data_IF_517748856469
#
_entry.id   IF_517748856469
#
_cell.length_a   1.000
_cell.length_b   1.000
_cell.length_c   1.000
_cell.angle_alpha   90.00
_cell.angle_beta   90.00
_cell.angle_gamma   90.00
#
_symmetry.space_group_name_H-M   'P 1'
#
loop_
_entity.id
_entity.type
_entity.pdbx_description
1 polymer ?
#
# COMPACT_ATOMS: atom_id res chain seq x y z
N UNK A 1 52.86 30.31 -87.42
CA UNK A 1 52.68 29.37 -86.24
C UNK A 1 53.06 29.80 -85.26
N UNK A 2 53.64 31.00 -84.77
CA UNK A 2 53.99 31.32 -83.26
C UNK A 2 52.83 32.12 -82.50
N UNK A 3 52.03 32.65 -83.45
CA UNK A 3 51.05 33.80 -82.47
C UNK A 3 49.58 32.71 -81.81
N UNK A 4 49.30 31.68 -82.15
CA UNK A 4 48.57 30.46 -82.03
C UNK A 4 49.00 29.92 -80.49
N UNK A 5 50.01 29.55 -80.77
CA UNK A 5 50.96 28.56 -79.42
C UNK A 5 50.83 29.23 -78.32
N UNK A 6 51.23 30.79 -78.51
CA UNK A 6 51.15 31.61 -77.07
C UNK A 6 49.71 31.97 -76.76
N UNK A 7 48.63 32.06 -77.73
CA UNK A 7 47.33 32.36 -76.78
C UNK A 7 46.78 30.86 -76.66
N UNK A 8 47.60 29.93 -77.11
CA UNK A 8 46.88 28.18 -76.25
C UNK A 8 47.71 28.38 -75.27
N UNK A 9 49.00 28.59 -75.62
CA UNK A 9 49.40 28.50 -73.45
C UNK A 9 49.02 29.81 -72.87
N UNK A 10 48.64 30.32 -72.90
CA UNK A 10 47.85 31.72 -72.00
C UNK A 10 46.53 31.21 -71.88
N UNK A 11 45.92 30.80 -72.77
CA UNK A 11 44.45 29.96 -72.17
C UNK A 11 44.30 28.76 -70.96
N UNK A 12 45.56 28.20 -71.70
CA UNK A 12 46.22 27.19 -70.48
C UNK A 12 46.65 27.39 -69.36
N UNK A 13 47.16 28.37 -69.14
CA UNK A 13 47.70 28.96 -67.43
C UNK A 13 46.48 29.89 -67.07
N UNK A 14 45.48 30.35 -67.09
CA UNK A 14 44.21 30.50 -67.35
C UNK A 14 43.33 29.74 -66.55
N UNK A 15 43.35 28.49 -67.11
CA UNK A 15 42.86 27.58 -66.90
C UNK A 15 43.37 26.87 -65.27
N UNK A 16 44.46 26.66 -65.35
CA UNK A 16 45.51 26.21 -64.02
C UNK A 16 45.42 27.45 -63.05
N UNK A 17 45.44 28.63 -63.66
CA UNK A 17 45.25 29.50 -62.20
C UNK A 17 43.98 29.71 -61.72
N UNK A 18 43.01 28.80 -62.24
CA UNK A 18 41.80 28.62 -61.48
C UNK A 18 41.55 27.91 -59.88
N UNK A 19 42.60 28.51 -59.13
CA UNK A 19 42.58 27.96 -57.93
C UNK A 19 40.67 28.03 -57.55
N UNK A 20 39.86 27.54 -57.63
CA UNK A 20 39.12 27.30 -57.20
C UNK A 20 39.34 26.71 -55.63
N UNK A 21 38.65 27.75 -54.71
CA UNK A 21 38.83 26.79 -53.48
C UNK A 21 37.78 26.25 -53.05
N UNK A 22 37.69 24.91 -52.95
CA UNK A 22 37.01 23.95 -52.98
C UNK A 22 36.82 23.99 -50.97
N UNK A 23 35.66 24.43 -50.48
CA UNK A 23 35.74 24.02 -49.32
C UNK A 23 34.59 23.00 -49.24
N UNK A 24 35.56 21.86 -48.66
CA UNK A 24 34.32 20.60 -48.36
C UNK A 24 33.85 20.58 -47.02
N UNK A 25 32.72 20.30 -47.33
CA UNK A 25 31.98 20.19 -46.19
C UNK A 25 30.86 19.31 -45.64
N UNK A 26 31.41 18.81 -45.10
CA UNK A 26 30.59 17.36 -44.64
C UNK A 26 29.50 17.53 -43.21
N UNK A 27 27.75 16.90 -43.12
CA UNK A 27 27.60 16.98 -42.29
C UNK A 27 27.21 15.42 -41.47
N UNK A 28 28.23 15.40 -40.08
CA UNK A 28 27.80 14.41 -39.29
C UNK A 28 26.49 14.28 -38.34
N UNK A 29 25.64 13.62 -38.27
CA UNK A 29 24.57 13.83 -37.47
C UNK A 29 24.28 12.89 -36.31
N UNK A 30 24.15 12.91 -35.16
CA UNK A 30 23.76 12.12 -34.01
C UNK A 30 21.77 12.32 -33.76
N UNK A 31 20.97 11.39 -33.83
CA UNK A 31 19.85 11.76 -33.21
C UNK A 31 20.12 10.44 -31.28
N UNK A 32 18.71 10.88 -30.64
CA UNK A 32 18.67 10.39 -29.43
C UNK A 32 17.21 10.89 -29.09
N UNK A 33 16.99 9.33 -28.73
CA UNK A 33 15.38 10.08 -28.08
C UNK A 33 15.55 9.25 -26.69
N UNK A 34 14.77 9.70 -25.69
CA UNK A 34 14.71 9.72 -24.21
C UNK A 34 13.46 9.49 -24.15
N UNK A 35 13.07 8.45 -22.80
CA UNK A 35 11.76 8.02 -22.47
C UNK A 35 11.95 8.15 -20.85
N UNK A 36 11.00 8.20 -20.54
CA UNK A 36 10.64 7.86 -18.61
C UNK A 36 9.66 6.74 -18.41
N UNK A 37 9.70 6.10 -17.51
CA UNK A 37 9.37 5.07 -16.35
C UNK A 37 7.82 5.97 -15.57
N UNK A 38 7.24 4.78 -15.16
CA UNK A 38 6.17 5.58 -14.22
C UNK A 38 6.16 4.43 -13.12
N UNK A 39 5.67 4.84 -12.11
CA UNK A 39 5.45 4.46 -10.93
C UNK A 39 3.83 4.19 -10.90
N UNK A 40 3.66 2.84 -10.19
CA UNK A 40 2.04 2.47 -10.42
C UNK A 40 1.51 1.54 -9.37
N UNK A 41 2.10 2.02 -8.03
CA UNK A 41 1.72 1.22 -6.55
C UNK A 41 0.08 1.04 -6.40
N UNK A 42 -0.58 0.07 -6.12
CA UNK A 42 -1.95 0.12 -5.92
C UNK A 42 -2.34 -0.61 -5.10
N UNK A 43 -3.29 -0.77 -4.80
CA UNK A 43 -4.34 -1.83 -4.18
C UNK A 43 -4.93 -2.47 -4.72
N UNK A 44 -5.39 -3.97 -4.27
CA UNK A 44 -6.18 -4.97 -5.22
C UNK A 44 -6.44 -6.19 -4.08
N UNK A 45 -7.08 -7.25 -4.38
CA UNK A 45 -7.69 -8.14 -3.68
C UNK A 45 -7.78 -8.07 -2.05
N UNK A 46 -8.73 -6.64 -2.00
CA UNK A 46 -9.53 -6.49 -0.82
C UNK A 46 -10.28 -7.49 -0.48
N UNK A 47 -10.85 -7.72 1.03
CA UNK A 47 -11.39 -8.58 1.63
C UNK A 47 -11.38 -8.20 3.18
N UNK A 48 -12.10 -9.61 3.79
CA UNK A 48 -12.46 -9.92 5.08
C UNK A 48 -10.91 -10.46 5.48
N UNK A 49 -10.86 -11.19 6.72
CA UNK A 49 -9.27 -11.62 6.73
C UNK A 49 -9.54 -13.22 6.31
N UNK A 50 -8.61 -13.47 6.45
CA UNK A 50 -8.15 -15.17 5.95
C UNK A 50 -9.16 -15.64 4.29
N UNK A 51 -8.71 -15.11 3.52
CA UNK A 51 -9.24 -15.31 2.27
C UNK A 51 -8.46 -16.86 1.44
N UNK A 52 -7.33 -16.82 1.98
CA UNK A 52 -6.58 -18.09 1.77
C UNK A 52 -5.97 -19.34 2.98
N UNK A 53 -6.06 -20.43 2.47
CA UNK A 53 -6.03 -21.60 3.00
C UNK A 53 -5.04 -21.43 4.27
N UNK A 54 -3.89 -20.82 4.28
CA UNK A 54 -3.12 -20.95 4.54
C UNK A 54 -2.77 -19.85 5.98
N UNK A 55 -3.64 -18.70 5.76
CA UNK A 55 -3.98 -17.13 6.59
C UNK A 55 -5.31 -18.29 7.59
N UNK A 56 -5.96 -19.40 7.36
CA UNK A 56 -6.93 -19.97 8.40
C UNK A 56 -6.55 -19.88 9.52
N UNK A 57 -5.82 -18.91 10.67
CA UNK A 57 -5.83 -19.02 11.88
C UNK A 57 -6.62 -18.08 13.07
N UNK A 58 -7.18 -18.72 13.96
CA UNK A 58 -8.10 -17.20 15.09
C UNK A 58 -9.32 -17.36 14.24
N UNK A 59 -9.21 -16.27 14.24
CA UNK A 59 -10.49 -15.26 14.62
C UNK A 59 -10.93 -14.38 12.99
N UNK A 60 -12.06 -14.37 12.20
CA UNK A 60 -12.18 -12.56 11.69
C UNK A 60 -13.15 -11.68 11.80
N UNK A 61 -14.13 -11.93 13.32
CA UNK A 61 -14.27 -11.29 13.87
C UNK A 61 -15.04 -11.54 15.28
N UNK A 62 -14.29 -11.03 16.12
CA UNK A 62 -14.86 -11.25 18.15
C UNK A 62 -16.58 -9.94 18.17
N UNK A 63 -17.08 -10.64 18.72
CA UNK A 63 -18.39 -9.93 18.63
C UNK A 63 -19.39 -10.39 20.12
N UNK A 64 -18.84 -11.75 20.75
CA UNK A 64 -19.50 -12.48 21.69
C UNK A 64 -20.68 -13.26 21.36
N UNK A 65 -20.97 -13.51 20.32
CA UNK A 65 -22.09 -14.14 19.45
C UNK A 65 -21.87 -15.62 19.58
N UNK A 66 -22.44 -16.69 19.96
CA UNK A 66 -22.56 -17.71 19.72
C UNK A 66 -21.72 -18.48 21.41
N UNK A 67 -21.12 -19.63 20.85
CA UNK A 67 -21.05 -20.42 22.26
C UNK A 67 -19.16 -20.10 22.50
N UNK A 68 -18.62 -19.56 21.71
CA UNK A 68 -17.47 -19.30 21.60
C UNK A 68 -17.05 -17.88 21.07
N UNK A 69 -17.90 -17.49 21.10
CA UNK A 69 -17.72 -15.35 21.07
C UNK A 69 -16.95 -14.86 19.94
N UNK A 70 -16.83 -15.29 18.73
CA UNK A 70 -15.90 -15.11 17.75
C UNK A 70 -16.70 -16.07 16.32
N UNK A 71 -16.31 -15.40 15.31
CA UNK A 71 -16.18 -16.17 14.37
C UNK A 71 -14.89 -16.35 13.42
N UNK A 72 -14.97 -18.03 13.32
CA UNK A 72 -13.63 -18.29 12.59
C UNK A 72 -13.04 -17.53 11.29
N UNK A 73 -11.38 -17.29 11.46
CA UNK A 73 -11.03 -16.79 10.66
C UNK A 73 -11.34 -17.49 8.78
N UNK A 74 -11.77 -18.51 8.70
CA UNK A 74 -12.23 -19.11 7.30
C UNK A 74 -13.46 -18.66 7.13
N UNK A 75 -13.99 -18.58 7.76
CA UNK A 75 -16.02 -17.64 8.00
C UNK A 75 -15.89 -17.66 5.95
N UNK A 76 -15.10 -16.05 6.37
CA UNK A 76 -15.75 -15.71 4.75
C UNK A 76 -14.70 -16.04 3.52
N UNK A 77 -13.98 -17.27 3.35
CA UNK A 77 -13.02 -17.36 2.91
C UNK A 77 -13.42 -17.66 1.49
N UNK A 78 -13.18 -17.07 0.46
CA UNK A 78 -13.38 -16.82 -1.02
C UNK A 78 -12.04 -17.81 -1.78
N UNK A 79 -11.24 -17.90 -1.10
CA UNK A 79 -9.90 -18.63 -2.25
C UNK A 79 -9.57 -17.82 -3.43
N UNK A 80 -9.05 -18.57 -4.41
CA UNK A 80 -8.33 -17.71 -5.60
C UNK A 80 -9.85 -17.42 -6.48
N UNK A 81 -11.10 -18.02 -5.98
CA UNK A 81 -12.36 -17.61 -7.38
C UNK A 81 -12.50 -16.56 -8.04
N UNK A 82 -12.81 -15.14 -7.56
CA UNK A 82 -12.50 -14.32 -7.53
C UNK A 82 -11.98 -13.10 -6.79
N UNK A 83 -11.10 -12.21 -6.87
CA UNK A 83 -10.28 -11.46 -6.40
C UNK A 83 -10.82 -10.26 -6.46
N UNK A 84 -12.69 -10.06 -6.74
CA UNK A 84 -12.90 -8.66 -6.81
C UNK A 84 -14.36 -8.76 -6.05
N UNK A 85 -14.28 -9.38 -4.95
CA UNK A 85 -15.20 -9.43 -3.73
C UNK A 85 -14.67 -9.35 -2.67
N UNK A 86 -14.80 -9.23 -1.65
CA UNK A 86 -14.94 -8.94 0.00
C UNK A 86 -14.49 -10.05 1.13
N UNK A 87 -15.59 -11.52 0.54
CA UNK A 87 -15.74 -12.23 1.00
C UNK A 87 -16.55 -13.65 0.01
N UNK A 88 -16.94 -14.64 0.57
CA UNK A 88 -17.37 -16.16 -0.16
C UNK A 88 -18.80 -15.77 -0.26
N UNK A 89 -19.85 -15.64 -1.35
CA UNK A 89 -21.33 -15.06 -1.82
C UNK A 89 -21.88 -15.70 -0.56
N UNK A 90 -22.76 -15.34 0.18
CA UNK A 90 -23.84 -15.11 1.51
C UNK A 90 -23.21 -15.49 2.35
N UNK A 91 -21.79 -15.30 2.61
CA UNK A 91 -21.10 -15.23 3.99
C UNK A 91 -21.70 -14.30 5.08
N UNK A 92 -21.45 -13.12 4.19
CA UNK A 92 -21.75 -11.99 5.01
C UNK A 92 -23.09 -11.39 5.28
N UNK A 93 -23.85 -12.46 4.52
CA UNK A 93 -25.41 -12.26 4.95
C UNK A 93 -25.35 -13.36 5.76
N UNK A 94 -25.19 -14.54 5.67
CA UNK A 94 -25.22 -15.74 6.87
C UNK A 94 -24.85 -15.21 8.35
N UNK A 95 -23.59 -14.23 8.22
CA UNK A 95 -23.14 -13.44 9.22
C UNK A 95 -24.16 -12.65 10.00
N UNK A 96 -24.60 -11.80 9.36
CA UNK A 96 -25.82 -10.85 9.43
C UNK A 96 -27.44 -11.69 10.43
N UNK A 97 -28.01 -12.40 9.70
CA UNK A 97 -28.97 -13.06 10.02
C UNK A 97 -28.33 -14.26 11.87
N UNK A 98 -27.02 -14.28 11.60
CA UNK A 98 -26.22 -15.19 12.79
C UNK A 98 -26.51 -14.05 14.00
N UNK A 99 -25.98 -13.14 13.69
CA UNK A 99 -26.39 -11.69 14.53
C UNK A 99 -27.44 -10.83 15.27
N UNK A 100 -28.18 -11.33 14.34
CA UNK A 100 -29.49 -10.62 14.45
C UNK A 100 -30.08 -10.88 15.64
N UNK A 101 -30.59 -10.23 16.25
CA UNK A 101 -31.21 -9.81 17.74
C UNK A 101 -30.16 -10.18 18.95
N UNK A 102 -28.86 -9.96 18.83
CA UNK A 102 -27.77 -9.73 19.72
C UNK A 102 -27.00 -8.43 19.04
N UNK A 103 -26.81 -7.56 17.86
CA UNK A 103 -26.39 -6.69 17.70
C UNK A 103 -26.83 -5.78 16.31
N UNK A 104 -26.23 -4.77 16.48
CA UNK A 104 -26.63 -4.33 14.97
C UNK A 104 -25.55 -3.90 14.26
N UNK A 105 -23.95 -4.46 14.29
CA UNK A 105 -22.86 -3.71 13.65
C UNK A 105 -23.32 -4.05 12.32
N UNK A 106 -22.44 -3.36 11.36
CA UNK A 106 -22.50 -3.12 10.38
C UNK A 106 -20.90 -3.38 9.49
N UNK A 107 -20.14 -3.80 8.67
CA UNK A 107 -18.99 -3.48 8.23
C UNK A 107 -19.23 -3.68 6.53
N UNK A 108 -18.27 -3.00 6.12
CA UNK A 108 -18.00 -3.25 4.61
C UNK A 108 -16.44 -3.28 3.88
N UNK A 109 -15.89 -3.07 2.79
CA UNK A 109 -14.51 -3.02 2.25
C UNK A 109 -14.77 -2.62 1.15
N UNK A 110 -14.37 -1.85 0.20
CA UNK A 110 -14.19 -1.58 -1.24
C UNK A 110 -13.05 -0.82 -1.85
N UNK A 111 -12.75 -0.74 -2.97
CA UNK A 111 -11.87 -0.06 -3.99
C UNK A 111 -12.40 1.20 -4.16
N UNK A 112 -12.00 2.33 -4.05
CA UNK A 112 -12.66 3.01 -4.26
C UNK A 112 -12.17 3.41 -5.95
N UNK A 113 -13.41 3.48 -6.69
CA UNK A 113 -13.25 4.12 -8.12
C UNK A 113 -11.79 2.97 -8.73
N UNK A 114 -12.42 1.80 -8.84
CA UNK A 114 -11.98 0.80 -9.11
C UNK A 114 -11.46 0.90 -10.89
N UNK A 115 -10.02 0.69 -11.08
CA UNK A 115 -9.77 0.28 -12.36
C UNK A 115 -9.41 -1.28 -12.68
N UNK A 116 -9.26 -1.32 -13.84
CA UNK A 116 -9.01 -3.03 -13.95
C UNK A 116 -7.25 -2.61 -14.36
N UNK A 117 -6.52 -4.05 -13.68
CA UNK A 117 -5.13 -4.22 -13.56
C UNK A 117 -4.68 -3.94 -15.21
N UNK A 118 -3.94 -3.34 -15.99
CA UNK A 118 -3.16 -3.40 -16.99
C UNK A 118 -1.86 -4.61 -17.46
N UNK A 119 -1.79 -4.68 -16.24
CA UNK A 119 -0.31 -6.01 -16.12
C UNK A 119 -0.74 -7.20 -15.43
N UNK A 120 -0.11 -8.40 -15.83
CA UNK A 120 -0.29 -9.09 -14.59
C UNK A 120 0.99 -9.31 -13.91
N UNK A 121 0.47 -9.38 -12.60
CA UNK A 121 1.36 -9.76 -10.82
C UNK A 121 1.12 -10.80 -10.66
N UNK A 122 1.78 -11.67 -10.40
CA UNK A 122 1.93 -13.44 -9.98
C UNK A 122 0.94 -14.00 -10.48
N UNK A 123 -0.51 -14.43 -9.15
CA UNK A 123 -1.75 -14.98 -9.48
C UNK A 123 -2.49 -13.84 -10.27
N UNK A 124 -2.46 -12.44 -9.99
CA UNK A 124 -3.28 -11.54 -10.46
C UNK A 124 -2.84 -11.13 -12.31
N UNK A 125 -4.55 -11.74 -12.93
CA UNK A 125 -4.34 -11.72 -14.15
C UNK A 125 -4.89 -10.10 -14.81
N UNK A 126 -3.84 -9.58 -16.08
CA UNK A 126 -4.40 -8.57 -16.55
C UNK A 126 -5.84 -8.31 -16.73
N UNK A 127 -6.37 -7.06 -16.41
CA UNK A 127 -8.10 -7.18 -16.77
C UNK A 127 -8.66 -7.98 -16.48
N UNK A 128 -8.72 -9.21 -15.29
CA UNK A 128 -9.06 -9.84 -14.45
C UNK A 128 -9.68 -9.25 -12.85
N UNK A 129 -8.59 -8.32 -12.41
CA UNK A 129 -8.49 -7.92 -11.25
C UNK A 129 -8.70 -6.42 -10.95
N UNK A 130 -9.48 -5.96 -10.07
CA UNK A 130 -9.99 -4.28 -9.80
C UNK A 130 -8.40 -4.19 -8.70
N UNK A 131 -8.02 -2.75 -9.65
CA UNK A 131 -6.93 -1.78 -8.43
C UNK A 131 -7.17 -0.72 -8.24
N UNK A 132 -6.83 -0.03 -7.32
CA UNK A 132 -7.04 1.19 -6.87
C UNK A 132 -5.64 2.35 -6.05
N UNK A 133 -5.80 3.21 -5.87
CA UNK A 133 -5.13 4.08 -5.54
C UNK A 133 -5.55 4.11 -3.65
N UNK A 134 -7.00 4.28 -4.19
CA UNK A 134 -7.48 4.17 -1.98
C UNK A 134 -8.67 2.99 -2.07
N UNK A 135 -8.25 2.59 -0.71
CA UNK A 135 -9.64 1.35 -0.24
C UNK A 135 -10.36 2.16 0.80
N UNK A 136 -11.55 1.56 1.17
CA UNK A 136 -12.33 2.36 2.20
C UNK A 136 -13.09 1.39 2.96
N UNK A 137 -12.80 0.89 4.58
CA UNK A 137 -13.36 0.51 5.24
C UNK A 137 -14.07 1.10 5.98
N UNK A 138 -14.99 0.47 6.27
CA UNK A 138 -16.42 0.78 7.46
C UNK A 138 -16.28 -0.20 8.77
N UNK A 139 -16.38 -0.02 9.59
CA UNK A 139 -17.08 -0.82 11.13
C UNK A 139 -17.72 0.03 11.68
N UNK A 140 -19.22 0.29 11.78
CA UNK A 140 -20.44 0.83 12.68
C UNK A 140 -20.72 0.24 13.62
N UNK A 141 -21.57 0.82 14.75
CA UNK A 141 -21.88 0.20 15.39
C UNK A 141 -21.18 -0.82 16.84
N UNK A 142 -20.09 -0.61 16.59
CA UNK A 142 -19.03 -1.42 17.35
C UNK A 142 -19.09 -1.01 18.87
N UNK A 143 -19.03 -1.69 19.55
CA UNK A 143 -19.06 -2.14 21.15
C UNK A 143 -17.73 -2.55 21.88
N UNK A 144 -17.74 -2.19 23.20
CA UNK A 144 -16.41 -2.84 23.96
C UNK A 144 -16.32 -4.34 24.11
N UNK A 145 -15.15 -4.92 23.53
CA UNK A 145 -15.04 -5.92 22.64
C UNK A 145 -15.19 -6.63 21.45
N UNK A 146 -15.68 -5.72 20.59
CA UNK A 146 -15.94 -5.98 19.36
C UNK A 146 -14.65 -5.80 18.22
N UNK A 147 -14.29 -6.95 17.71
CA UNK A 147 -12.82 -7.15 16.83
C UNK A 147 -13.45 -7.38 15.47
N UNK A 148 -12.54 -6.79 14.48
CA UNK A 148 -13.10 -7.19 13.09
C UNK A 148 -11.65 -6.91 12.27
N UNK A 149 -11.20 -7.79 11.68
CA UNK A 149 -10.23 -8.05 10.70
C UNK A 149 -10.58 -8.19 8.96
N UNK A 150 -9.56 -7.49 8.50
CA UNK A 150 -9.42 -7.40 6.79
C UNK A 150 -7.69 -7.72 6.56
N UNK A 151 -7.89 -7.85 4.78
CA UNK A 151 -6.37 -8.31 4.27
C UNK A 151 -6.72 -7.53 3.23
N UNK A 152 -5.49 -6.88 2.13
CA UNK A 152 -5.45 -6.94 0.74
C UNK A 152 -4.32 -6.69 0.50
N UNK A 153 -3.86 -6.90 -0.78
CA UNK A 153 -2.67 -6.95 -1.29
C UNK A 153 -2.16 -5.63 -1.88
N UNK A 154 -0.94 -5.21 -2.06
CA UNK A 154 -0.55 -3.85 -2.75
C UNK A 154 0.87 -4.81 -3.71
N UNK A 155 0.46 -3.93 -5.03
CA UNK A 155 1.42 -4.45 -6.14
C UNK A 155 1.91 -3.20 -7.25
N UNK A 156 2.79 -3.53 -7.51
CA UNK A 156 3.19 -2.22 -8.30
C UNK A 156 3.13 -2.73 -9.87
N UNK A 157 2.10 -1.90 -10.39
CA UNK A 157 1.72 -2.36 -12.03
C UNK A 157 2.41 -0.85 -12.81
N UNK A 158 3.50 -0.40 -12.35
CA UNK A 158 4.05 0.07 -12.85
C UNK A 158 5.64 -0.16 -13.55
N UNK A 159 6.59 0.37 -13.87
CA UNK A 159 7.49 0.04 -14.42
C UNK A 159 9.09 0.71 -14.21
N UNK A 160 8.31 1.39 -12.62
CA UNK A 160 9.84 1.65 -11.67
C UNK A 160 9.38 0.74 -10.71
N UNK A 161 10.00 0.54 -10.21
CA UNK A 161 9.91 -0.21 -8.73
C UNK A 161 9.78 1.37 -7.11
N UNK A 162 9.61 0.65 -6.54
CA UNK A 162 8.82 1.46 -5.44
C UNK A 162 9.15 1.46 -4.23
N UNK A 163 9.57 2.08 -3.43
CA UNK A 163 9.95 1.84 -1.78
C UNK A 163 9.28 2.77 -0.84
N UNK A 164 8.41 1.94 -0.22
CA UNK A 164 7.71 2.34 0.70
C UNK A 164 8.83 3.25 2.13
N UNK A 165 8.61 4.48 1.94
CA UNK A 165 9.35 5.30 2.96
C UNK A 165 8.85 5.64 4.37
N UNK A 166 7.61 5.91 3.93
CA UNK A 166 6.67 6.50 5.42
C UNK A 166 5.46 5.80 5.24
N UNK A 167 4.59 5.65 6.74
CA UNK A 167 3.12 5.22 6.66
C UNK A 167 3.17 6.39 8.05
N UNK A 168 2.15 7.30 7.22
CA UNK A 168 0.88 8.24 8.23
C UNK A 168 0.33 7.43 8.59
N UNK A 169 -0.27 7.67 9.71
CA UNK A 169 -1.78 7.41 10.34
C UNK A 169 -2.30 8.70 11.11
N UNK A 170 -3.69 8.61 11.08
CA UNK A 170 -4.49 9.97 11.32
C UNK A 170 -5.83 9.70 11.84
N UNK A 171 -6.10 10.20 12.83
CA UNK A 171 -7.60 9.71 13.03
C UNK A 171 -8.26 10.96 13.93
N UNK A 172 -9.58 11.00 12.53
CA UNK A 172 -10.53 12.65 13.06
C UNK A 172 -11.43 12.25 13.07
N UNK A 173 -12.64 13.54 14.00
CA UNK A 173 -14.10 12.45 14.08
C UNK A 173 -14.33 14.20 15.08
N UNK A 174 -15.67 14.52 15.34
CA UNK A 174 -16.29 15.53 15.83
C UNK A 174 -16.73 15.25 17.11
N UNK A 175 -16.55 15.36 18.37
CA UNK A 175 -17.56 15.15 19.85
C UNK A 175 -16.94 13.86 19.94
N UNK A 176 -16.09 12.82 19.63
CA UNK A 176 -15.20 11.59 19.97
C UNK A 176 -15.10 11.29 21.40
N UNK A 177 -15.63 11.76 22.47
CA UNK A 177 -15.35 11.72 23.77
C UNK A 177 -13.95 10.92 24.15
N UNK A 178 -14.01 10.00 24.65
CA UNK A 178 -13.33 9.06 24.80
C UNK A 178 -12.67 7.57 24.16
N UNK A 179 -13.45 7.56 23.34
CA UNK A 179 -13.66 6.98 21.99
C UNK A 179 -12.29 6.62 21.11
N UNK A 180 -11.47 7.31 21.13
CA UNK A 180 -9.90 7.11 21.17
C UNK A 180 -8.95 6.85 21.67
N UNK A 181 -9.56 6.72 23.28
CA UNK A 181 -8.75 5.54 24.31
C UNK A 181 -9.12 4.47 24.38
N UNK A 182 -10.47 3.89 23.79
CA UNK A 182 -11.30 2.52 23.45
C UNK A 182 -11.31 2.32 22.13
N UNK A 183 -11.20 2.61 20.78
CA UNK A 183 -11.13 2.32 20.05
C UNK A 183 -9.32 2.28 19.78
N UNK A 184 -9.08 0.84 19.05
CA UNK A 184 -8.13 0.40 18.76
C UNK A 184 -7.47 0.06 17.50
N UNK A 185 -6.19 0.02 16.38
CA UNK A 185 -6.09 -0.56 15.22
C UNK A 185 -4.98 -1.35 15.74
N UNK A 186 -4.89 -2.99 14.29
CA UNK A 186 -3.94 -3.82 14.18
C UNK A 186 -3.57 -3.44 13.40
N UNK A 187 -2.18 -3.21 12.50
CA UNK A 187 -2.11 -3.00 11.16
C UNK A 187 -0.27 -4.00 11.48
N UNK A 188 -0.45 -4.83 10.36
CA UNK A 188 0.67 -5.44 9.95
C UNK A 188 1.03 -5.81 8.80
N UNK A 189 1.86 -5.80 7.98
CA UNK A 189 2.58 -5.73 6.43
C UNK A 189 3.54 -6.73 6.03
N UNK A 190 3.64 -7.63 5.33
CA UNK A 190 4.32 -8.45 4.78
C UNK A 190 4.43 -8.19 3.53
N UNK A 191 5.73 -8.39 3.01
CA UNK A 191 6.80 -8.72 1.48
C UNK A 191 6.44 -10.42 1.29
N UNK A 192 5.64 -10.85 0.15
CA UNK A 192 5.48 -12.09 -0.62
C UNK A 192 6.13 -11.70 -2.08
N UNK A 193 6.73 -13.40 -2.48
CA UNK A 193 7.50 -12.51 -3.67
C UNK A 193 8.76 -12.36 -3.74
N UNK A 194 9.89 -12.72 -3.59
CA UNK A 194 11.56 -12.24 -4.51
C UNK A 194 12.72 -12.96 -4.92
N UNK A 195 12.32 -13.34 -5.99
CA UNK A 195 13.43 -13.89 -6.79
C UNK A 195 13.08 -15.73 -6.75
N UNK A 196 13.32 -16.23 -7.94
CA UNK A 196 12.93 -17.66 -8.02
C UNK A 196 13.45 -18.72 -6.97
N UNK A 197 13.76 -18.12 -5.79
CA UNK A 197 14.43 -19.61 -4.81
C UNK A 197 13.73 -19.50 -3.92
N UNK A 198 13.13 -18.48 -2.74
CA UNK A 198 12.79 -18.19 -1.98
C UNK A 198 11.41 -17.83 -1.69
N UNK A 199 10.07 -18.88 -1.30
CA UNK A 199 9.06 -18.67 -0.51
C UNK A 199 9.52 -18.14 0.39
N UNK A 200 9.54 -17.23 0.91
CA UNK A 200 9.85 -16.18 2.37
C UNK A 200 9.44 -15.38 2.33
N UNK A 201 8.13 -14.92 3.07
CA UNK A 201 7.46 -13.78 3.54
C UNK A 201 8.62 -12.88 4.31
N UNK A 202 8.59 -12.04 4.22
CA UNK A 202 9.36 -11.20 4.90
C UNK A 202 8.35 -9.73 5.61
N UNK A 203 8.70 -9.55 6.56
CA UNK A 203 8.35 -8.23 7.43
C UNK A 203 8.57 -7.54 7.29
N UNK A 204 7.78 -6.64 6.79
CA UNK A 204 7.63 -5.07 6.54
C UNK A 204 7.79 -3.94 7.88
N UNK A 205 6.55 -4.34 8.38
CA UNK A 205 6.50 -3.76 9.45
C UNK A 205 5.36 -4.26 10.51
N UNK A 206 5.08 -3.78 11.10
CA UNK A 206 3.93 -3.92 13.05
C UNK A 206 3.71 -2.87 13.14
N UNK A 207 2.45 -2.68 13.55
CA UNK A 207 1.98 -1.62 14.51
C UNK A 207 2.64 -1.40 15.61
N UNK A 208 1.90 -2.46 16.34
CA UNK A 208 2.15 -2.77 17.65
C UNK A 208 3.57 -2.75 18.27
N UNK A 209 4.42 -3.04 17.61
CA UNK A 209 5.68 -3.27 18.14
C UNK A 209 6.81 -1.97 18.75
N UNK A 210 5.87 -0.83 17.45
CA UNK A 210 6.65 0.65 17.96
C UNK A 210 5.95 1.29 18.99
N UNK A 211 5.11 0.45 19.91
CA UNK A 211 4.44 1.08 21.06
C UNK A 211 4.56 0.73 21.90
N UNK A 212 4.34 1.50 23.42
CA UNK A 212 4.63 0.58 24.58
C UNK A 212 3.14 -0.22 25.15
N UNK A 213 3.36 -1.04 26.35
CA UNK A 213 2.22 -1.57 26.76
C UNK A 213 1.14 -0.54 27.61
N UNK A 214 1.65 0.23 27.67
CA UNK A 214 0.19 1.00 27.84
C UNK A 214 -0.27 1.50 26.97
N UNK A 215 -0.03 1.98 25.91
CA UNK A 215 -0.66 2.30 24.49
C UNK A 215 -1.66 1.32 23.65
N UNK A 216 -1.36 0.10 24.08
CA UNK A 216 -2.15 -0.97 23.61
C UNK A 216 -3.48 -1.65 24.55
N UNK A 217 -4.06 -2.39 23.52
CA UNK A 217 -5.07 -3.33 24.37
C UNK A 217 -4.66 -4.43 23.92
N UNK A 218 -5.19 -5.67 23.96
CA UNK A 218 -5.14 -6.92 23.67
C UNK A 218 -6.39 -7.72 23.27
N UNK A 219 -6.85 -7.89 22.22
CA UNK A 219 -8.28 -8.42 21.82
C UNK A 219 -7.68 -10.38 21.18
N UNK A 220 -8.34 -11.47 21.53
CA UNK A 220 -8.15 -12.51 20.80
C UNK A 220 -6.85 -12.73 20.60
N UNK A 221 -5.77 -12.29 21.39
CA UNK A 221 -4.57 -12.78 20.94
C UNK A 221 -4.05 -12.05 20.09
N UNK A 222 -4.44 -10.58 19.90
CA UNK A 222 -3.77 -9.28 18.71
C UNK A 222 -4.03 -8.33 19.67
N UNK A 223 -2.83 -7.55 20.09
CA UNK A 223 -2.61 -6.07 19.82
C UNK A 223 -2.98 -5.11 19.26
N UNK A 224 -3.70 -4.62 19.84
CA UNK A 224 -4.34 -3.08 19.09
C UNK A 224 -3.92 -1.78 19.68
N UNK A 225 -3.21 -0.88 19.00
CA UNK A 225 -2.97 0.48 19.32
C UNK A 225 -4.03 1.03 19.30
N UNK A 226 -3.90 1.99 20.38
CA UNK A 226 -4.98 3.48 20.70
C UNK A 226 -5.44 4.18 19.69
N UNK A 227 -6.21 4.81 19.20
CA UNK A 227 -5.85 6.19 18.39
C UNK A 227 -5.45 7.20 19.61
N UNK A 228 -5.61 7.26 20.50
CA UNK A 228 -4.98 8.28 21.51
C UNK A 228 -3.73 8.18 21.37
N UNK A 229 -3.29 7.24 21.78
CA UNK A 229 -1.73 6.95 21.58
C UNK A 229 -1.09 7.40 20.18
N UNK A 230 -1.48 6.66 19.48
CA UNK A 230 -1.16 7.35 17.98
C UNK A 230 -0.88 8.55 17.51
N UNK A 231 -1.99 9.38 18.27
CA UNK A 231 -1.97 10.99 17.91
C UNK A 231 -1.01 11.78 18.60
N UNK A 232 -0.75 11.14 19.95
CA UNK A 232 0.09 11.93 20.74
C UNK A 232 1.17 11.55 20.53
N UNK A 233 2.02 10.11 19.87
CA UNK A 233 3.34 9.44 19.79
C UNK A 233 3.32 9.39 18.42
N UNK A 234 2.44 9.98 17.56
CA UNK A 234 2.71 9.82 16.08
C UNK A 234 3.13 8.00 15.69
N UNK A 235 3.45 7.97 14.35
CA UNK A 235 4.41 6.23 14.04
C UNK A 235 5.22 6.37 12.66
N UNK A 236 6.27 6.73 13.45
CA UNK A 236 6.95 6.66 12.75
C UNK A 236 8.32 5.39 12.52
N UNK A 237 7.69 4.23 11.95
CA UNK A 237 8.39 2.71 11.96
C UNK A 237 9.71 2.79 11.17
N UNK A 238 10.98 1.98 11.66
CA UNK A 238 12.08 1.64 10.86
C UNK A 238 11.18 0.29 10.23
N UNK A 239 11.24 0.58 8.56
CA UNK A 239 10.62 0.00 7.45
C UNK A 239 12.11 -0.73 7.20
N UNK A 240 11.59 -2.20 7.21
CA UNK A 240 12.29 -3.41 6.36
C UNK A 240 11.59 -3.77 5.22
N UNK A 241 12.50 -4.43 4.33
CA UNK A 241 11.96 -5.07 2.82
C UNK A 241 11.11 -3.81 2.14
N UNK A 242 11.16 -3.08 2.01
CA UNK A 242 10.70 -2.03 1.78
C UNK A 242 10.07 -1.83 0.59
N UNK A 243 11.14 -2.46 -0.26
CA UNK A 243 11.16 -2.20 -1.73
C UNK A 243 10.09 -3.04 -2.48
N UNK A 244 9.16 -2.82 -3.04
CA UNK A 244 8.17 -3.04 -4.39
C UNK A 244 8.86 -2.91 -5.91
N UNK A 245 8.97 -4.23 -5.89
CA UNK A 245 9.27 -4.52 -7.40
C UNK A 245 8.36 -4.17 -8.60
N UNK A 246 9.22 -4.71 -10.01
CA UNK A 246 8.39 -4.43 -10.93
C UNK A 246 7.50 -5.92 -11.38
N UNK A 247 7.07 -5.72 -12.64
CA UNK A 247 5.75 -7.04 -12.87
C UNK A 247 6.67 -8.35 -13.07
N UNK A 248 7.59 -8.29 -12.94
CA UNK A 248 8.47 -9.41 -13.47
C UNK A 248 9.14 -10.37 -12.64
N UNK A 249 9.07 -9.58 -11.70
CA UNK A 249 9.27 -10.53 -10.11
C UNK A 249 8.29 -10.86 -9.30
N UNK A 250 7.08 -10.35 -10.02
CA UNK A 250 6.19 -11.36 -8.80
C UNK A 250 5.87 -11.08 -7.94
N UNK A 251 6.73 -9.72 -7.12
CA UNK A 251 6.76 -9.29 -6.00
C UNK A 251 5.11 -8.64 -5.33
N UNK A 252 4.88 -8.74 -4.17
CA UNK A 252 3.54 -8.22 -4.05
C UNK A 252 3.52 -7.68 -1.84
N UNK A 253 3.00 -7.37 -1.83
CA UNK A 253 3.00 -6.97 -0.16
C UNK A 253 1.32 -7.24 0.20
N UNK A 254 1.24 -7.63 1.42
CA UNK A 254 -0.07 -8.57 1.98
C UNK A 254 0.14 -7.29 2.97
N UNK A 255 -1.11 -6.82 3.38
CA UNK A 255 -1.86 -5.62 4.41
C UNK A 255 -2.59 -6.35 5.05
N UNK A 256 -2.34 -6.83 6.50
CA UNK A 256 -3.63 -7.09 7.48
C UNK A 256 -3.42 -5.78 8.29
N UNK A 257 -5.35 -5.65 8.80
CA UNK A 257 -5.52 -4.46 9.16
C UNK A 257 -6.61 -4.98 10.43
N UNK A 258 -6.81 -4.59 11.43
CA UNK A 258 -7.77 -4.76 12.40
C UNK A 258 -8.17 -3.72 12.96
N UNK A 259 -9.83 -3.71 13.28
CA UNK A 259 -10.51 -2.82 14.11
C UNK A 259 -10.87 -2.76 15.50
N UNK A 260 -10.97 -2.71 16.73
CA UNK A 260 -11.43 -2.67 17.80
C UNK A 260 -11.22 -2.23 18.79
N UNK A 261 -12.72 -2.25 19.31
CA UNK A 261 -13.41 -1.26 20.93
C UNK A 261 -12.54 -2.25 22.49
N UNK A 262 -11.85 -1.87 22.92
CA UNK A 262 -11.55 -2.01 24.54
C UNK A 262 -12.44 -2.55 24.87
N UNK A 263 -12.43 -3.91 25.66
CA UNK A 263 -13.52 -4.27 26.20
C UNK A 263 -13.82 -3.76 27.41
N UNK A 264 -12.80 -2.90 28.39
CA UNK A 264 -12.63 -1.87 29.44
C UNK A 264 -13.50 -2.43 30.86
N UNK A 265 -13.07 -3.88 31.01
CA UNK A 265 -13.82 -4.53 31.74
C UNK A 265 -13.91 -3.79 33.24
N UNK A 266 -13.08 -3.21 33.14
CA UNK A 266 -12.08 -2.23 34.65
C UNK A 266 -12.64 -1.39 34.73
N UNK A 267 -13.75 -0.57 33.69
CA UNK A 267 -14.41 0.46 34.29
C UNK A 267 -13.57 1.65 34.09
N UNK A 268 -12.10 2.06 33.18
CA UNK A 268 -11.13 2.88 33.44
C UNK A 268 -12.85 4.15 32.48
N UNK A 269 -12.55 3.16 31.28
CA UNK A 269 -13.89 4.40 30.71
C UNK A 269 -15.04 4.83 30.25
N UNK A 270 -15.79 3.36 30.83
CA UNK A 270 -17.19 3.38 30.66
C UNK A 270 -17.46 2.55 31.97
N UNK A 271 -18.64 2.88 32.68
CA UNK A 271 -19.25 1.75 33.81
C UNK A 271 -18.75 0.31 33.99
N UNK A 272 -17.99 -0.09 32.87
CA UNK A 272 -17.27 -1.45 33.30
C UNK A 272 -18.21 -2.67 33.20
N UNK A 273 -17.54 -3.60 33.83
CA UNK A 273 -18.56 -4.77 34.13
C UNK A 273 -19.41 -4.57 35.44
N UNK A 274 -20.44 -5.71 35.65
CA UNK A 274 -21.38 -5.80 36.78
C UNK A 274 -20.70 -5.96 38.01
N UNK A 275 -19.79 -6.61 38.04
CA UNK A 275 -18.43 -6.77 38.93
C UNK A 275 -17.84 -5.25 39.80
N UNK A 276 -18.02 -4.04 38.92
CA UNK A 276 -17.23 -2.98 38.84
C UNK A 276 -18.08 -1.87 39.35
N UNK A 277 -18.88 -1.65 38.19
CA UNK A 277 -20.17 -0.34 38.16
C UNK A 277 -19.78 0.74 38.81
N UNK A 278 -18.73 1.33 37.80
CA UNK A 278 -17.77 2.56 38.27
C UNK A 278 -18.68 3.96 37.61
N UNK A 279 -18.61 5.00 38.76
CA UNK A 279 -19.46 5.96 38.16
C UNK A 279 -18.91 6.95 36.92
N UNK A 280 -18.35 6.52 35.76
CA UNK A 280 -18.20 6.63 34.27
C UNK A 280 -19.69 6.92 33.80
N UNK A 281 -19.68 8.01 32.78
CA UNK A 281 -20.88 8.17 31.97
C UNK A 281 -20.80 7.79 30.70
N UNK A 282 -21.02 6.78 30.24
CA UNK A 282 -21.23 6.11 28.91
C UNK A 282 -21.38 6.71 27.79
N UNK A 283 -22.29 7.74 27.87
CA UNK A 283 -23.00 8.88 27.34
C UNK A 283 -21.60 9.35 26.28
N UNK A 284 -20.11 9.04 26.72
CA UNK A 284 -19.05 9.77 26.15
C UNK A 284 -18.69 9.10 25.20
N UNK A 285 -18.81 7.44 25.78
CA UNK A 285 -18.32 6.61 24.21
C UNK A 285 -19.56 6.09 23.16
N UNK A 286 -20.80 6.19 24.04
CA UNK A 286 -22.04 6.08 22.99
C UNK A 286 -22.43 6.81 21.91
N UNK A 287 -22.44 6.46 20.58
CA UNK A 287 -23.07 7.18 19.32
C UNK A 287 -22.10 7.69 18.94
N UNK A 288 -20.68 7.70 19.40
CA UNK A 288 -19.99 8.76 18.82
C UNK A 288 -19.27 7.38 17.22
N UNK A 289 -18.61 8.59 16.60
CA UNK A 289 -17.62 8.22 15.36
C UNK A 289 -16.60 8.68 15.32
N UNK A 290 -15.42 8.10 14.71
CA UNK A 290 -14.10 8.39 14.69
C UNK A 290 -13.73 7.67 12.88
N UNK A 291 -13.16 8.93 12.58
CA UNK A 291 -12.66 8.32 11.04
C UNK A 291 -10.92 7.98 11.08
N UNK A 292 -10.60 6.98 10.08
CA UNK A 292 -9.12 6.81 10.04
C UNK A 292 -8.25 6.62 9.21
N UNK A 293 -7.62 7.64 9.11
CA UNK A 293 -6.33 7.59 7.82
C UNK A 293 -5.64 6.67 7.87
N UNK A 294 -5.17 6.00 6.68
CA UNK A 294 -3.75 5.15 6.70
C UNK A 294 -3.14 5.71 5.48
N UNK A 295 -1.92 6.46 5.07
CA UNK A 295 -1.01 7.16 4.32
C UNK A 295 0.04 5.97 3.67
N UNK A 296 0.19 5.06 2.72
CA UNK A 296 1.43 4.15 2.41
C UNK A 296 2.31 5.23 1.20
N UNK A 297 3.39 5.79 1.82
CA UNK A 297 3.83 7.27 1.17
C UNK A 297 5.01 6.38 0.54
N UNK A 298 5.33 6.28 -1.17
CA UNK A 298 6.23 5.64 -1.83
C UNK A 298 6.86 6.73 -2.58
N UNK A 299 8.37 6.16 -2.17
CA UNK A 299 9.45 7.13 -3.13
C UNK A 299 9.95 6.15 -4.59
N UNK A 300 10.56 6.42 -5.40
CA UNK A 300 11.21 5.68 -6.28
C UNK A 300 12.08 4.89 -6.01
N UNK A 301 12.40 3.61 -6.11
CA UNK A 301 13.84 2.54 -5.44
C UNK A 301 15.28 3.50 -5.35
N UNK A 302 15.23 4.53 -6.57
CA UNK A 302 16.98 5.06 -6.50
C UNK A 302 16.35 6.51 -6.05
N UNK A 303 15.31 6.98 -4.79
CA UNK A 303 15.30 8.20 -4.34
C UNK A 303 16.85 8.60 -3.80
N UNK A 304 17.49 9.61 -3.62
CA UNK A 304 19.10 9.92 -3.22
C UNK A 304 20.23 9.48 -3.66
N UNK A 305 19.94 8.19 -4.47
CA UNK A 305 21.18 7.35 -5.73
C UNK A 305 21.76 8.47 -6.87
N UNK A 306 23.07 8.38 -6.77
CA UNK A 306 23.98 9.24 -7.51
C UNK A 306 24.60 10.30 -6.99
N UNK A 307 24.37 11.17 -5.95
CA UNK A 307 24.91 12.24 -5.69
C UNK A 307 26.48 12.01 -4.93
N UNK A 308 26.70 10.97 -4.79
CA UNK A 308 28.34 10.82 -4.46
C UNK A 308 28.61 9.37 -5.39
N UNK A 309 28.14 8.94 -7.00
CA UNK A 309 28.76 8.49 -7.88
C UNK A 309 29.81 9.06 -8.66
N UNK A 310 30.65 8.30 -8.36
CA UNK A 310 31.75 8.87 -9.42
C UNK A 310 31.57 9.02 -10.46
N UNK A 311 32.27 10.33 -11.04
CA UNK A 311 31.55 11.05 -12.62
C UNK A 311 32.08 10.04 -13.33
N UNK A 312 31.83 9.73 -14.69
CA UNK A 312 32.39 9.30 -15.64
C UNK A 312 32.98 9.85 -17.36
N UNK A 313 33.77 9.51 -17.93
CA UNK A 313 34.26 10.41 -18.64
C UNK A 313 33.76 12.18 -19.38
N UNK A 314 32.41 11.88 -18.89
CA UNK A 314 31.51 13.47 -19.45
C UNK A 314 31.89 14.44 -18.10
N UNK A 315 32.85 13.66 -17.47
CA UNK A 315 32.96 15.34 -16.27
C UNK A 315 34.05 16.55 -16.88
N UNK A 316 34.91 15.77 -17.84
CA UNK A 316 35.15 16.55 -18.30
C UNK A 316 34.33 17.72 -19.11
N UNK A 317 32.98 17.74 -19.37
CA UNK A 317 32.35 18.63 -20.21
C UNK A 317 31.66 19.44 -18.93
N UNK A 318 31.82 19.35 -17.59
CA UNK A 318 31.37 20.35 -16.67
C UNK A 318 32.06 21.49 -16.55
N UNK A 319 31.28 22.44 -16.49
CA UNK A 319 31.90 23.52 -16.35
C UNK A 319 32.32 24.29 -15.29
#
# INVERSE_FOLDING_TARGET
>A
MKKRFIAGALALSMVLAGTGYAYWTDSLNMTTKATTGNMGVKFLDLGLYAQYADEGKGWSIIDGVGDDGYIDSNYFLRGTSNYNIIAKEGSVEGYYNAADGYNDVSFGAKLVTPTKMNVTVGPYKALAVDVSDNIDISVENIYPGYAQAFRTDIANVGNIAAKLSKINITSEGENVGNIKDMIGIAMYVQREYCEETASTLDDVVGLAENFDEDDIFTMGGVDFVRLSALEEKGFTPEIENEKLLTVSSENRMDVFFGVAMDPDAEGVYTTGSTGVMNDNDDTISMDKAVEISIDFLWDQFNEGVGKDAPANILENQNK
#
